data_IF_065397313973
#
_entry.id   IF_065397313973
#
_cell.length_a   1.000
_cell.length_b   1.000
_cell.length_c   1.000
_cell.angle_alpha   90.00
_cell.angle_beta   90.00
_cell.angle_gamma   90.00
#
_symmetry.space_group_name_H-M   'P 1'
#
loop_
_entity.id
_entity.type
_entity.pdbx_description
1 polymer ?
#
# COMPACT_ATOMS: atom_id res chain seq x y z
N UNK A 1 10.37 -13.70 -9.22
CA UNK A 1 10.09 -13.05 -10.41
C UNK A 1 9.20 -11.83 -9.41
N UNK A 2 8.94 -10.95 -9.24
CA UNK A 2 8.44 -9.74 -7.89
C UNK A 2 6.83 -9.42 -9.10
N UNK A 3 6.24 -10.87 -8.91
CA UNK A 3 4.55 -10.28 -9.44
C UNK A 3 3.81 -9.73 -8.74
N UNK A 4 3.77 -8.79 -8.56
CA UNK A 4 3.18 -7.49 -7.70
C UNK A 4 2.36 -6.28 -8.55
N UNK A 5 0.91 -6.38 -8.36
CA UNK A 5 0.48 -5.02 -8.82
C UNK A 5 0.12 -4.36 -7.88
N UNK A 6 0.70 -3.05 -8.12
CA UNK A 6 -0.24 -1.62 -7.67
C UNK A 6 -0.05 -0.77 -8.24
N UNK A 7 -0.27 0.82 -7.88
CA UNK A 7 -1.03 1.87 -8.10
C UNK A 7 0.07 3.38 -8.52
N UNK A 8 0.21 3.36 -9.65
CA UNK A 8 1.17 4.70 -9.86
C UNK A 8 0.29 5.69 -10.17
N UNK A 9 0.69 7.16 -10.18
CA UNK A 9 0.21 8.11 -10.46
C UNK A 9 0.44 8.95 -12.17
N UNK A 10 0.18 9.30 -12.67
CA UNK A 10 0.05 9.90 -14.35
C UNK A 10 0.81 10.83 -14.23
N UNK A 11 1.85 11.29 -12.79
CA UNK A 11 2.62 12.49 -13.06
C UNK A 11 4.22 11.84 -12.81
N UNK A 12 5.28 12.73 -13.46
CA UNK A 12 6.10 12.38 -13.47
C UNK A 12 7.17 11.42 -12.89
N UNK A 13 7.11 11.65 -11.73
CA UNK A 13 7.69 10.94 -10.43
C UNK A 13 6.88 9.65 -10.25
N UNK A 14 5.37 9.76 -10.68
CA UNK A 14 4.62 8.60 -10.81
C UNK A 14 5.18 7.41 -12.04
N UNK A 15 5.43 8.08 -13.22
CA UNK A 15 5.82 7.64 -14.41
C UNK A 15 7.39 6.88 -13.91
N UNK A 16 8.39 7.35 -13.02
CA UNK A 16 9.40 7.15 -12.56
C UNK A 16 9.72 5.90 -11.68
N UNK A 17 8.74 6.01 -10.82
CA UNK A 17 8.31 5.02 -9.45
C UNK A 17 7.59 3.52 -10.75
N UNK A 18 7.20 3.96 -11.47
CA UNK A 18 6.22 2.55 -12.66
C UNK A 18 7.04 2.01 -13.06
N UNK A 19 8.55 2.79 -13.85
CA UNK A 19 9.51 2.20 -14.34
C UNK A 19 10.00 1.17 -13.87
N UNK A 20 10.52 1.76 -12.02
CA UNK A 20 11.33 0.62 -11.44
C UNK A 20 10.55 -0.54 -11.39
N UNK A 21 9.06 -0.51 -10.40
CA UNK A 21 8.11 -1.11 -10.55
C UNK A 21 8.55 -2.68 -11.89
N UNK A 22 7.93 -2.01 -13.05
CA UNK A 22 8.30 -2.72 -14.02
C UNK A 22 9.64 -3.42 -14.29
N UNK A 23 10.47 -2.77 -13.99
CA UNK A 23 11.64 -3.48 -14.09
C UNK A 23 12.23 -4.06 -12.83
N UNK A 24 11.62 -4.17 -11.83
CA UNK A 24 11.57 -5.16 -10.88
C UNK A 24 10.59 -6.77 -11.06
N UNK A 25 10.01 -7.04 -12.37
CA UNK A 25 9.35 -7.60 -12.69
C UNK A 25 7.61 -7.48 -12.44
N UNK A 26 7.05 -6.33 -11.72
CA UNK A 26 5.99 -6.17 -10.96
C UNK A 26 5.14 -5.47 -12.32
N UNK A 27 3.71 -4.88 -11.78
CA UNK A 27 2.73 -4.24 -12.86
C UNK A 27 1.97 -3.32 -12.50
N UNK A 28 1.33 -2.37 -12.85
CA UNK A 28 0.70 -1.07 -12.52
C UNK A 28 -0.43 -0.81 -12.96
N UNK A 29 -1.33 -0.16 -12.49
CA UNK A 29 -2.11 0.26 -12.53
C UNK A 29 -2.48 2.07 -12.54
N UNK A 30 -2.72 2.12 -13.81
CA UNK A 30 -2.19 4.38 -13.21
C UNK A 30 -3.25 4.89 -13.54
N UNK A 31 -3.34 6.14 -12.68
CA UNK A 31 -4.41 7.06 -12.48
C UNK A 31 -4.07 7.95 -11.76
N UNK A 32 -5.04 9.25 -12.03
CA UNK A 32 -4.76 10.59 -11.51
C UNK A 32 -5.27 10.99 -10.12
N UNK A 33 -5.59 11.44 -9.19
CA UNK A 33 -5.54 12.04 -7.71
C UNK A 33 -7.33 12.37 -8.12
N UNK A 34 -7.42 12.94 -9.33
CA UNK A 34 -9.11 13.92 -9.42
C UNK A 34 -9.59 12.90 -10.17
N UNK A 35 -9.44 12.51 -11.27
CA UNK A 35 -10.79 11.59 -11.99
C UNK A 35 -10.00 9.66 -12.20
N UNK A 36 -8.49 9.96 -12.02
CA UNK A 36 -8.11 8.82 -12.24
C UNK A 36 -8.27 7.63 -11.43
N UNK A 37 -8.29 7.76 -10.33
CA UNK A 37 -8.38 6.99 -9.35
C UNK A 37 -9.23 5.86 -9.56
N UNK A 38 -10.47 5.96 -9.85
CA UNK A 38 -11.18 4.82 -10.19
C UNK A 38 -11.16 3.79 -10.87
N UNK A 39 -10.57 4.63 -12.23
CA UNK A 39 -9.80 4.23 -13.15
C UNK A 39 -8.95 3.43 -12.88
N UNK A 40 -7.89 3.66 -12.20
CA UNK A 40 -6.34 3.03 -11.29
C UNK A 40 -7.24 1.54 -9.98
N UNK A 41 -8.12 1.87 -10.02
CA UNK A 41 -8.56 0.74 -8.77
C UNK A 41 -9.51 -0.21 -10.31
N UNK A 42 -9.94 0.13 -10.99
CA UNK A 42 -10.70 -1.17 -11.97
C UNK A 42 -9.30 -1.91 -12.29
N UNK A 43 -8.29 -1.23 -13.04
CA UNK A 43 -7.23 -1.76 -13.39
C UNK A 43 -6.37 -2.92 -12.54
N UNK A 44 -6.89 -2.12 -10.78
CA UNK A 44 -5.92 -3.36 -10.11
C UNK A 44 -7.21 -4.88 -9.91
N UNK A 45 -8.56 -4.42 -9.76
CA UNK A 45 -9.63 -5.39 -10.09
C UNK A 45 -9.12 -6.51 -10.70
N UNK A 46 -8.51 -5.92 -12.39
CA UNK A 46 -8.27 -6.79 -13.09
C UNK A 46 -7.37 -7.78 -13.37
N UNK A 47 -6.07 -6.70 -12.89
CA UNK A 47 -4.87 -7.48 -12.50
C UNK A 47 -4.97 -8.53 -11.22
N UNK A 48 -5.58 -8.29 -10.37
CA UNK A 48 -6.06 -9.41 -9.33
C UNK A 48 -6.76 -10.29 -9.89
N UNK A 49 -7.82 -10.12 -10.10
CA UNK A 49 -8.83 -11.40 -11.37
C UNK A 49 -8.04 -12.19 -12.46
N UNK A 50 -6.50 -11.66 -12.60
CA UNK A 50 -5.53 -12.19 -13.60
C UNK A 50 -4.15 -12.90 -13.13
N UNK A 51 -4.49 -12.89 -11.47
CA UNK A 51 -3.80 -13.93 -10.86
C UNK A 51 -2.45 -13.05 -10.18
N UNK A 52 -2.65 -11.88 -10.38
CA UNK A 52 -1.64 -11.00 -9.45
C UNK A 52 -1.76 -10.47 -7.91
N UNK A 53 -1.09 -10.94 -7.29
CA UNK A 53 -0.92 -9.89 -5.70
C UNK A 53 -1.14 -8.85 -6.19
N UNK A 54 -1.88 -7.97 -5.10
CA UNK A 54 -2.03 -6.22 -5.35
C UNK A 54 -1.43 -6.44 -3.89
N UNK A 55 -0.79 -5.20 -3.73
CA UNK A 55 -0.45 -4.06 -2.89
C UNK A 55 -1.21 -2.65 -2.97
N UNK A 56 -1.40 -1.65 -2.37
CA UNK A 56 -1.78 -0.43 -2.75
C UNK A 56 -1.37 0.81 -1.02
N UNK A 57 -1.41 1.33 -1.47
CA UNK A 57 -1.36 2.71 -0.01
C UNK A 57 -2.84 2.48 0.24
N UNK A 58 -2.60 2.80 1.40
CA UNK A 58 -4.38 3.15 1.68
C UNK A 58 -4.53 4.43 2.34
N UNK A 59 -3.69 5.42 2.37
CA UNK A 59 -4.16 6.39 2.76
C UNK A 59 -4.54 7.25 1.43
N UNK A 60 -3.63 6.93 0.38
CA UNK A 60 -4.43 7.77 -1.07
C UNK A 60 -3.86 9.04 -1.47
N UNK A 61 -3.68 9.53 -2.14
CA UNK A 61 -3.19 11.19 -3.00
C UNK A 61 -3.30 11.69 -2.69
N UNK A 62 -4.61 12.32 -1.91
CA UNK A 62 -4.97 13.61 -0.95
C UNK A 62 -4.48 13.38 0.55
N UNK A 63 -4.13 12.41 0.94
CA UNK A 63 -4.29 11.92 2.44
C UNK A 63 -5.56 12.01 3.51
N UNK A 64 -5.65 12.59 4.49
CA UNK A 64 -3.87 12.54 5.55
C UNK A 64 -3.51 11.64 5.63
N UNK A 65 -2.37 11.41 5.90
CA UNK A 65 -1.69 10.31 5.94
C UNK A 65 -1.69 9.78 7.25
N UNK A 66 -1.41 7.87 6.83
CA UNK A 66 -2.14 6.84 8.12
C UNK A 66 -3.60 6.59 8.14
N UNK A 67 -4.05 7.42 7.06
CA UNK A 67 -5.89 7.45 7.23
C UNK A 67 -6.65 6.75 6.03
N UNK A 68 -6.66 5.37 6.49
CA UNK A 68 -7.08 4.53 5.92
C UNK A 68 -8.91 4.95 4.47
N UNK A 69 -8.84 4.58 3.39
CA UNK A 69 -9.62 5.15 2.74
C UNK A 69 -10.44 3.29 2.14
N UNK A 70 -11.70 3.63 1.55
CA UNK A 70 -12.95 2.76 0.78
C UNK A 70 -11.61 2.18 0.13
N UNK A 71 -11.16 2.51 -0.71
CA UNK A 71 -10.73 1.95 -1.72
C UNK A 71 -10.26 0.63 -1.47
N UNK A 72 -9.01 0.33 -0.70
CA UNK A 72 -8.88 -1.00 -0.14
C UNK A 72 -9.87 -2.24 0.17
N UNK A 73 -10.91 -1.77 1.11
CA UNK A 73 -12.04 -2.49 1.00
C UNK A 73 -12.84 -2.95 -0.21
N UNK A 74 -13.21 -1.58 -1.12
CA UNK A 74 -14.02 -2.11 -2.27
C UNK A 74 -13.33 -2.95 -3.19
N UNK A 75 -11.72 -3.08 -3.28
CA UNK A 75 -10.54 -3.76 -4.06
C UNK A 75 -11.12 -5.64 -3.24
N UNK A 76 -11.30 -5.32 -2.00
CA UNK A 76 -11.18 -6.32 -1.30
C UNK A 76 -12.48 -7.27 -1.36
N UNK A 77 -13.64 -6.20 -1.83
CA UNK A 77 -15.12 -6.43 -2.07
C UNK A 77 -15.19 -7.76 -3.14
N UNK A 78 -14.73 -7.09 -3.86
CA UNK A 78 -14.57 -7.19 -5.49
C UNK A 78 -13.75 -8.01 -6.21
N UNK A 79 -12.58 -8.23 -5.11
CA UNK A 79 -11.52 -9.75 -5.58
C UNK A 79 -12.10 -10.91 -4.96
N UNK A 80 -13.00 -10.99 -3.65
CA UNK A 80 -13.11 -11.64 -2.49
C UNK A 80 -11.79 -12.07 -1.55
N UNK A 81 -11.07 -11.15 -1.49
CA UNK A 81 -9.64 -11.32 -1.25
C UNK A 81 -9.61 -11.13 0.61
N UNK A 82 -8.95 -10.99 1.34
CA UNK A 82 -8.40 -11.22 2.53
C UNK A 82 -7.89 -9.74 1.97
N UNK A 83 -7.35 -8.98 3.22
CA UNK A 83 -6.50 -7.77 3.17
C UNK A 83 -5.37 -8.64 4.41
N UNK A 84 -3.79 -8.17 3.68
CA UNK A 84 -2.67 -8.17 4.89
C UNK A 84 -2.08 -6.74 5.10
N UNK A 85 -2.44 -6.55 6.27
CA UNK A 85 -1.81 -5.23 6.85
C UNK A 85 -0.04 -5.23 6.45
N UNK A 86 0.68 -4.12 6.10
CA UNK A 86 2.18 -4.32 6.46
C UNK A 86 2.44 -3.16 6.66
N UNK A 87 3.76 -3.25 7.56
CA UNK A 87 4.46 -2.89 8.06
C UNK A 87 5.65 -2.62 7.59
N UNK A 88 6.06 -1.13 6.43
CA UNK A 88 7.58 -1.20 6.31
C UNK A 88 8.17 -0.27 6.84
N UNK A 89 9.76 -0.60 7.33
CA UNK A 89 10.75 0.14 8.25
C UNK A 89 12.15 0.65 7.49
N UNK A 90 12.44 1.41 6.86
CA UNK A 90 14.22 1.56 6.65
C UNK A 90 14.23 1.96 7.65
N UNK A 91 15.55 2.36 8.40
CA UNK A 91 16.43 2.82 9.22
C UNK A 91 17.22 4.16 8.77
N UNK A 92 18.03 3.76 7.85
CA UNK A 92 18.80 4.81 7.29
C UNK A 92 18.04 4.85 5.97
N UNK A 93 17.75 6.00 5.83
CA UNK A 93 16.55 6.74 5.00
C UNK A 93 16.50 8.54 4.74
N UNK A 94 16.19 8.77 3.66
CA UNK A 94 16.20 9.96 3.13
C UNK A 94 14.49 10.39 3.62
N UNK A 95 14.42 11.22 4.53
CA UNK A 95 12.96 11.46 4.79
C UNK A 95 12.50 12.82 3.52
N UNK A 96 11.36 12.81 2.85
CA UNK A 96 10.47 14.01 1.89
C UNK A 96 9.66 14.41 3.22
N UNK A 97 10.41 15.53 4.02
CA UNK A 97 9.74 16.04 5.38
C UNK A 97 8.57 17.03 4.97
N UNK A 98 8.91 17.67 3.38
CA UNK A 98 7.80 18.78 2.93
C UNK A 98 6.68 17.75 2.13
N UNK A 99 6.96 16.64 2.10
CA UNK A 99 6.01 15.64 1.39
C UNK A 99 4.78 15.07 2.54
N UNK A 100 3.46 15.68 1.93
CA UNK A 100 2.07 15.47 2.62
C UNK A 100 2.32 13.60 3.23
N UNK A 101 3.00 13.03 2.69
CA UNK A 101 2.59 11.35 3.07
C UNK A 101 4.48 11.04 3.67
N UNK A 102 5.28 12.33 3.82
CA UNK A 102 6.42 11.42 4.72
C UNK A 102 6.95 10.23 4.17
N UNK A 103 7.06 10.24 2.79
CA UNK A 103 7.60 9.02 2.04
C UNK A 103 8.92 9.53 2.19
N UNK A 104 10.14 7.81 2.53
CA UNK A 104 11.51 8.20 2.11
C UNK A 104 11.94 7.03 1.39
N UNK A 105 12.87 7.58 1.39
CA UNK A 105 13.93 7.32 0.46
C UNK A 105 15.17 5.98 0.93
N UNK A 106 15.25 4.80 1.00
CA UNK A 106 16.19 3.97 1.32
C UNK A 106 17.63 4.42 1.03
N UNK A 107 18.44 4.44 1.87
CA UNK A 107 20.01 4.60 1.59
C UNK A 107 19.97 4.11 0.75
N UNK A 108 21.58 3.97 0.18
CA UNK A 108 22.71 2.52 -0.13
C UNK A 108 22.63 2.22 0.70
N UNK A 109 22.07 0.47 0.57
CA UNK A 109 22.42 -0.62 1.30
C UNK A 109 22.04 -0.33 2.96
N UNK A 110 20.88 0.35 2.98
CA UNK A 110 20.02 0.75 4.25
C UNK A 110 19.05 -0.85 4.13
N UNK A 111 19.02 -1.75 5.65
CA UNK A 111 17.92 -2.79 5.49
C UNK A 111 16.68 -2.26 5.48
N UNK A 112 15.50 -2.73 4.46
CA UNK A 112 14.36 -2.49 4.74
C UNK A 112 13.83 -3.81 5.42
N UNK A 113 12.41 -3.18 6.27
CA UNK A 113 12.15 -4.77 7.54
C UNK A 113 11.09 -4.37 7.13
N UNK A 114 10.27 -5.26 6.65
CA UNK A 114 8.47 -5.54 6.15
C UNK A 114 8.15 -6.36 6.99
N UNK A 115 6.72 -5.82 7.59
CA UNK A 115 6.00 -6.94 9.17
C UNK A 115 4.76 -7.20 7.77
N UNK A 116 4.33 -8.75 7.72
CA UNK A 116 3.22 -8.82 7.81
C UNK A 116 2.32 -8.74 8.92
N UNK A 117 1.21 -8.38 9.09
CA UNK A 117 0.76 -8.58 9.99
C UNK A 117 -1.32 -9.49 9.55
N UNK A 118 -1.78 -10.45 10.75
CA UNK A 118 -2.69 -11.36 10.42
C UNK A 118 -3.84 -10.61 9.44
N UNK A 119 -4.24 -11.71 8.90
CA UNK A 119 -5.23 -10.62 7.80
C UNK A 119 -6.42 -10.57 8.37
N UNK A 120 -7.02 -9.79 7.79
CA UNK A 120 -8.32 -9.23 7.61
C UNK A 120 -8.68 -9.75 6.50
N UNK A 121 -10.41 -10.55 6.84
CA UNK A 121 -11.49 -11.29 6.00
C UNK A 121 -11.83 -10.32 5.50
N UNK A 122 -12.10 -11.38 3.98
CA UNK A 122 -12.82 -10.34 3.05
C UNK A 122 -13.95 -9.54 3.46
N UNK A 123 -13.80 -8.47 2.43
CA UNK A 123 -15.20 -7.65 2.94
C UNK A 123 -16.40 -8.27 2.04
N UNK A 124 -17.14 -8.24 3.11
CA UNK A 124 -18.23 -9.19 2.80
C UNK A 124 -19.23 -8.04 1.71
N UNK A 125 -20.42 -8.76 0.73
CA UNK A 125 -21.43 -7.75 0.40
C UNK A 125 -22.16 -6.87 0.81
N UNK A 126 -22.57 -7.44 2.26
CA UNK A 126 -23.30 -6.70 3.05
C UNK A 126 -22.67 -5.84 4.19
N UNK A 127 -20.97 -5.61 3.76
CA UNK A 127 -20.47 -4.68 4.74
C UNK A 127 -20.04 -3.42 3.83
N UNK A 128 -20.36 -2.17 4.15
CA UNK A 128 -20.25 -0.82 3.63
C UNK A 128 -18.54 -0.26 3.25
N UNK A 129 -18.01 -0.61 2.30
CA UNK A 129 -16.47 -0.17 2.51
C UNK A 129 -16.14 0.91 2.82
N UNK A 130 -17.07 2.00 3.36
CA UNK A 130 -16.77 3.40 3.88
C UNK A 130 -17.18 3.28 5.47
N UNK A 131 -17.43 2.04 5.78
CA UNK A 131 -17.54 1.48 7.47
C UNK A 131 -16.04 2.26 8.17
N UNK A 132 -16.38 3.21 9.03
CA UNK A 132 -15.52 3.76 10.13
C UNK A 132 -14.84 2.74 10.87
N UNK A 133 -15.98 2.04 10.91
CA UNK A 133 -15.16 0.37 11.72
C UNK A 133 -14.06 -0.27 11.47
N UNK A 134 -14.21 -0.24 9.57
CA UNK A 134 -13.31 -1.17 9.42
C UNK A 134 -11.94 -0.44 8.62
N UNK A 135 -12.21 0.89 8.82
CA UNK A 135 -11.16 1.99 8.81
C UNK A 135 -10.14 1.51 9.77
N UNK A 136 -11.13 1.90 11.32
CA UNK A 136 -10.30 2.12 12.10
C UNK A 136 -9.37 0.77 12.40
N UNK A 137 -10.10 -0.36 12.40
CA UNK A 137 -9.52 -1.75 12.47
C UNK A 137 -8.71 -2.02 11.53
N UNK A 138 -8.60 -1.47 10.28
CA UNK A 138 -7.51 -1.39 9.37
C UNK A 138 -6.41 -0.62 9.86
N UNK A 139 -6.59 0.48 10.61
CA UNK A 139 -5.38 1.47 10.51
C UNK A 139 -5.05 0.63 11.77
N UNK A 140 -5.38 0.60 12.87
CA UNK A 140 -4.76 -0.18 14.31
C UNK A 140 -3.66 -1.24 13.66
N UNK A 141 -4.37 -2.47 12.60
CA UNK A 141 -3.66 -3.28 12.52
C UNK A 141 -2.35 -2.79 11.56
N UNK A 142 -2.45 -2.17 11.01
CA UNK A 142 -1.15 -1.35 10.20
C UNK A 142 0.25 -0.55 11.33
N UNK A 143 -0.62 0.11 12.03
CA UNK A 143 0.47 0.45 12.84
C UNK A 143 0.91 -0.39 14.10
N UNK A 144 0.20 -1.65 14.35
CA UNK A 144 0.30 -2.55 15.01
C UNK A 144 1.61 -3.59 14.10
N UNK A 145 1.59 -3.27 12.96
CA UNK A 145 2.80 -4.17 11.93
C UNK A 145 3.80 -3.83 12.23
N UNK A 146 3.42 -1.84 11.69
CA UNK A 146 4.59 -0.84 11.70
C UNK A 146 5.87 -0.62 13.31
N UNK A 147 4.55 -0.97 14.01
CA UNK A 147 5.47 -0.91 15.55
C UNK A 147 6.46 -2.32 15.57
N UNK A 148 5.41 -3.30 15.01
CA UNK A 148 6.46 -4.82 15.03
C UNK A 148 7.76 -4.47 14.24
N UNK A 149 7.27 -3.87 12.93
CA UNK A 149 8.74 -3.21 12.33
C UNK A 149 9.84 -2.53 12.87
N UNK A 150 9.26 -1.83 13.49
CA UNK A 150 10.15 -1.00 14.57
C UNK A 150 11.23 -1.58 15.44
N UNK A 151 10.46 -2.83 16.46
CA UNK A 151 11.11 -3.41 17.21
C UNK A 151 12.53 -4.13 16.23
N UNK A 152 12.47 -4.61 15.37
CA UNK A 152 13.54 -5.64 14.81
C UNK A 152 14.75 -4.46 14.41
N UNK A 153 14.54 -3.37 14.32
CA UNK A 153 15.41 -2.28 14.24
C UNK A 153 16.22 -1.96 15.29
N UNK A 154 15.97 -2.53 16.54
CA UNK A 154 16.28 -2.27 18.25
C UNK A 154 17.55 -3.89 17.92
N UNK A 155 16.91 -4.56 17.36
CA UNK A 155 17.33 -6.29 17.62
C UNK A 155 18.62 -6.46 16.33
N UNK A 156 18.99 -4.87 15.20
CA UNK A 156 19.70 -4.92 14.23
C UNK A 156 20.61 -3.97 14.00
N UNK A 157 21.03 -3.64 15.52
CA UNK A 157 22.17 -2.66 15.70
C UNK A 157 23.38 -3.64 16.38
N UNK A 158 24.34 -3.67 15.80
CA UNK A 158 25.39 -3.93 16.64
C UNK A 158 25.92 -3.42 17.71
#
# INVERSE_FOLDING_TARGET
HFNLATMTSTSKDGQIIDLVIHRLGGVTSKGSSTRGAVQALKGLVRLGKSGHPISMAVDGPKGPIYKVKSGVFELSRLLGAPIFPIGVICPKRHLFSKSWNQTYLPMPFSKVIIVFDSPLEPVTKRQDPRSQELADKLAEALAGARRQASKFIADSTP
#
